data_IF_864958794250
#
_entry.id   IF_864958794250
#
_cell.length_a   1.000
_cell.length_b   1.000
_cell.length_c   1.000
_cell.angle_alpha   90.00
_cell.angle_beta   90.00
_cell.angle_gamma   90.00
#
_symmetry.space_group_name_H-M   'P 1'
#
loop_
_entity.id
_entity.type
_entity.pdbx_description
1 polymer ?
#
# COMPACT_ATOMS: atom_id res chain seq x y z
N UNK A 1 -13.39 -10.92 16.22
CA UNK A 1 -13.20 -12.37 15.53
C UNK A 1 -14.20 -11.85 14.18
N UNK A 2 -15.55 -11.61 13.69
CA UNK A 2 -15.53 -11.72 12.21
C UNK A 2 -15.10 -10.69 11.74
N UNK A 3 -14.78 -9.64 12.06
CA UNK A 3 -14.86 -8.25 11.80
C UNK A 3 -13.62 -8.55 11.15
N UNK A 4 -12.64 -8.77 11.56
CA UNK A 4 -11.34 -8.83 12.08
C UNK A 4 -11.08 -9.94 10.79
N UNK A 5 -11.84 -10.94 10.76
CA UNK A 5 -11.38 -11.76 9.65
C UNK A 5 -11.47 -11.45 8.61
N UNK A 6 -12.48 -10.51 8.22
CA UNK A 6 -13.37 -10.02 6.96
C UNK A 6 -12.07 -8.79 6.71
N UNK A 7 -11.96 -8.08 7.78
CA UNK A 7 -10.17 -6.80 7.75
C UNK A 7 -9.35 -7.93 7.04
N UNK A 8 -8.67 -8.65 7.67
CA UNK A 8 -7.51 -9.67 7.28
C UNK A 8 -7.61 -10.49 5.99
N UNK A 9 -8.78 -10.99 5.66
CA UNK A 9 -8.98 -11.27 4.30
C UNK A 9 -9.04 -10.19 2.87
N UNK A 10 -9.54 -8.91 3.36
CA UNK A 10 -9.86 -7.93 2.60
C UNK A 10 -8.08 -7.07 2.28
N UNK A 11 -6.89 -7.01 3.33
CA UNK A 11 -5.69 -6.77 3.21
C UNK A 11 -4.87 -8.16 2.59
N UNK A 12 -5.15 -9.01 2.71
CA UNK A 12 -4.25 -10.02 2.19
C UNK A 12 -4.97 -10.50 0.34
N UNK A 13 -5.91 -9.46 0.13
CA UNK A 13 -6.26 -9.59 -0.90
C UNK A 13 -5.62 -8.29 -2.12
N UNK A 14 -6.26 -7.04 -1.19
CA UNK A 14 -5.57 -5.43 -1.83
C UNK A 14 -4.14 -6.00 -1.75
N UNK A 15 -3.08 -6.46 -0.78
CA UNK A 15 -1.63 -6.41 -0.94
C UNK A 15 -1.99 -7.25 -2.12
N UNK A 16 -2.68 -8.28 -2.03
CA UNK A 16 -1.83 -9.01 -3.33
C UNK A 16 -1.95 -8.80 -4.64
N UNK A 17 -3.09 -8.31 -4.84
CA UNK A 17 -3.43 -7.54 -5.93
C UNK A 17 -2.72 -6.64 -6.30
N UNK A 18 -1.94 -5.47 -5.47
CA UNK A 18 -1.29 -4.43 -5.62
C UNK A 18 -0.03 -4.88 -6.23
N UNK A 19 0.34 -5.73 -4.93
CA UNK A 19 2.01 -6.29 -5.25
C UNK A 19 2.03 -7.10 -6.53
N UNK A 20 1.18 -7.34 -7.01
CA UNK A 20 0.77 -8.35 -8.78
C UNK A 20 0.81 -7.13 -9.43
N UNK A 21 0.30 -5.99 -9.29
CA UNK A 21 -0.08 -5.06 -10.35
C UNK A 21 0.84 -4.00 -11.05
N UNK A 22 1.78 -3.59 -9.73
CA UNK A 22 3.48 -2.97 -9.53
C UNK A 22 3.76 -3.83 -10.41
N UNK A 23 4.06 -5.08 -10.13
CA UNK A 23 5.54 -5.50 -10.67
C UNK A 23 5.25 -6.11 -11.90
N UNK A 24 4.07 -6.36 -12.41
CA UNK A 24 3.11 -7.45 -14.11
C UNK A 24 2.83 -5.84 -14.45
N UNK A 25 1.80 -5.43 -14.28
CA UNK A 25 0.92 -4.60 -15.19
C UNK A 25 1.35 -2.97 -15.37
N UNK A 26 2.51 -2.81 -14.70
CA UNK A 26 3.32 -1.44 -14.72
C UNK A 26 2.67 -0.36 -14.79
N UNK A 27 1.64 -0.07 -13.76
CA UNK A 27 0.66 0.83 -13.47
C UNK A 27 1.48 2.19 -12.75
N UNK A 28 2.56 1.91 -12.31
CA UNK A 28 3.76 2.64 -11.49
C UNK A 28 4.45 3.63 -12.69
N UNK A 29 4.25 4.72 -12.84
CA UNK A 29 5.37 5.20 -14.19
C UNK A 29 6.73 5.47 -13.72
N UNK A 30 7.75 4.64 -13.88
CA UNK A 30 8.90 4.47 -13.56
C UNK A 30 9.90 5.95 -12.85
N UNK A 31 9.41 6.89 -13.47
CA UNK A 31 9.57 8.40 -13.08
C UNK A 31 9.54 8.54 -11.95
N UNK A 32 8.43 8.13 -10.96
CA UNK A 32 8.08 8.47 -9.73
C UNK A 32 9.15 7.84 -9.37
N UNK A 33 10.10 7.09 -9.41
CA UNK A 33 11.23 6.77 -8.29
C UNK A 33 12.59 7.70 -8.35
N UNK A 34 12.23 8.53 -9.24
CA UNK A 34 13.31 9.03 -9.07
C UNK A 34 13.22 10.57 -7.91
N UNK A 35 14.22 10.74 -7.19
CA UNK A 35 14.84 11.46 -5.61
C UNK A 35 13.94 12.75 -5.87
N UNK A 36 13.60 13.27 -6.71
CA UNK A 36 12.96 14.60 -7.25
C UNK A 36 11.51 14.59 -7.38
N UNK A 37 10.72 13.04 -8.10
CA UNK A 37 9.51 12.99 -7.84
C UNK A 37 8.73 14.29 -7.24
N UNK A 38 8.36 14.56 -8.27
CA UNK A 38 6.90 15.56 -7.53
C UNK A 38 5.88 14.58 -6.37
N UNK A 39 5.60 14.97 -5.34
CA UNK A 39 5.12 14.73 -4.29
C UNK A 39 3.21 14.87 -4.87
N UNK A 40 2.65 14.00 -4.58
CA UNK A 40 1.21 13.89 -5.10
C UNK A 40 -0.02 14.37 -4.22
N UNK A 41 -0.93 15.44 -4.45
CA UNK A 41 -1.67 16.16 -4.24
C UNK A 41 -2.82 15.14 -3.80
N UNK A 42 -2.95 14.43 -4.56
CA UNK A 42 -4.02 12.71 -4.24
C UNK A 42 -3.26 11.76 -4.54
N UNK A 43 -3.02 11.48 -3.53
CA UNK A 43 -1.84 9.93 -3.20
C UNK A 43 -2.43 8.71 -3.65
N UNK A 44 -3.97 8.55 -3.35
CA UNK A 44 -4.77 7.82 -3.60
C UNK A 44 -4.47 6.41 -4.74
N UNK A 45 -4.67 5.43 -4.85
CA UNK A 45 -4.18 4.50 -5.82
C UNK A 45 -6.02 3.76 -5.86
N UNK A 46 -6.31 4.06 -6.98
CA UNK A 46 -8.20 3.23 -7.29
C UNK A 46 -7.79 1.78 -7.39
N UNK A 47 -8.08 1.45 -6.62
CA UNK A 47 -8.66 -0.17 -6.50
C UNK A 47 -9.77 -0.79 -6.97
N UNK A 48 -9.90 -1.72 -7.58
CA UNK A 48 -10.95 -2.23 -8.43
C UNK A 48 -11.52 -2.92 -7.59
N UNK A 49 -12.96 -2.65 -8.25
CA UNK A 49 -14.23 -2.96 -7.24
C UNK A 49 -14.45 -4.60 -7.12
N UNK A 50 -13.83 -5.41 -8.03
CA UNK A 50 -14.30 -6.91 -8.06
C UNK A 50 -12.83 -7.46 -7.43
N UNK A 51 -12.23 -6.55 -6.97
CA UNK A 51 -11.38 -7.45 -6.05
C UNK A 51 -11.53 -7.36 -4.46
N UNK A 52 -12.56 -6.86 -4.32
CA UNK A 52 -13.33 -6.61 -3.09
C UNK A 52 -14.62 -7.49 -2.74
N UNK A 53 -15.25 -7.64 -4.24
CA UNK A 53 -16.44 -8.28 -4.49
C UNK A 53 -17.05 -9.38 -3.77
N UNK A 54 -16.18 -10.04 -3.85
CA UNK A 54 -16.05 -11.43 -3.06
C UNK A 54 -16.01 -11.21 -1.17
N UNK A 55 -15.60 -10.80 -0.88
CA UNK A 55 -15.74 -10.39 0.53
C UNK A 55 -17.03 -10.01 1.19
N UNK A 56 -17.17 -8.89 0.07
CA UNK A 56 -17.85 -7.79 0.35
C UNK A 56 -19.28 -9.23 0.74
N UNK A 57 -19.61 -9.18 -0.64
CA UNK A 57 -20.73 -10.77 -0.61
C UNK A 57 -20.59 -11.81 0.46
N UNK A 58 -20.18 -12.31 0.98
CA UNK A 58 -19.56 -13.12 1.98
C UNK A 58 -19.62 -12.70 3.49
N UNK A 59 -20.00 -10.95 3.40
CA UNK A 59 -20.00 -10.19 5.04
C UNK A 59 -21.14 -9.12 4.77
N UNK A 60 -22.20 -9.59 3.96
CA UNK A 60 -23.04 -7.88 3.81
C UNK A 60 -23.47 -7.30 4.91
N UNK A 61 -23.08 -7.70 5.91
CA UNK A 61 -23.08 -7.23 7.15
C UNK A 61 -22.55 -6.03 7.27
N UNK A 62 -21.18 -6.29 6.98
CA UNK A 62 -19.83 -5.63 7.24
C UNK A 62 -19.55 -4.16 5.96
N UNK A 63 -19.49 -3.07 6.87
CA UNK A 63 -19.11 -2.38 5.55
C UNK A 63 -17.24 -2.94 5.50
N UNK A 64 -16.66 -2.64 4.32
CA UNK A 64 -15.92 -2.96 4.57
C UNK A 64 -15.50 -2.09 3.23
N UNK A 65 -14.15 -0.68 3.29
CA UNK A 65 -13.48 -0.43 2.87
C UNK A 65 -11.62 -0.24 2.94
N UNK A 66 -11.50 -0.17 1.44
CA UNK A 66 -9.64 0.00 1.82
C UNK A 66 -9.33 1.04 1.11
N UNK A 67 -7.97 1.22 1.20
CA UNK A 67 -7.52 2.29 0.56
C UNK A 67 -5.79 1.57 0.24
N UNK A 68 -4.87 2.60 -1.13
CA UNK A 68 -3.77 2.29 -0.52
C UNK A 68 -3.30 3.62 -1.43
N UNK A 69 -2.20 4.06 -0.72
CA UNK A 69 -1.94 5.75 -0.42
C UNK A 69 -0.49 5.30 -0.73
N UNK A 70 -0.14 6.20 -1.95
CA UNK A 70 1.59 6.37 -1.77
C UNK A 70 1.99 8.00 -0.97
N UNK A 71 3.27 7.28 -0.61
CA UNK A 71 3.42 7.98 0.64
C UNK A 71 4.42 9.19 -0.21
N UNK A 72 4.41 9.37 -1.00
CA UNK A 72 5.04 10.58 -1.85
C UNK A 72 3.81 11.66 -1.87
N UNK A 73 3.09 11.82 -0.58
CA UNK A 73 1.90 13.11 -0.99
C UNK A 73 2.63 14.61 -0.59
N UNK A 74 1.82 15.95 -0.99
CA UNK A 74 2.33 16.73 -0.90
C UNK A 74 1.47 17.16 0.58
N UNK A 75 1.68 19.01 1.31
CA UNK A 75 1.38 19.27 2.18
C UNK A 75 -0.06 19.45 1.70
N UNK A 76 -1.14 19.54 0.77
CA UNK A 76 -2.28 19.57 0.71
C UNK A 76 -2.69 18.03 1.55
N UNK A 77 -2.25 16.98 1.33
CA UNK A 77 -2.73 15.59 2.21
C UNK A 77 -2.19 15.47 3.26
N UNK A 78 -1.97 16.33 4.18
CA UNK A 78 -1.12 16.34 5.73
C UNK A 78 -1.72 16.26 6.52
N UNK A 79 -3.10 16.85 6.54
CA UNK A 79 -4.06 16.88 7.68
C UNK A 79 -4.71 15.00 7.85
N UNK A 80 -5.04 14.94 6.46
CA UNK A 80 -5.41 13.67 6.14
C UNK A 80 -4.62 12.26 6.70
N UNK A 81 -3.60 12.69 6.31
CA UNK A 81 -2.28 11.80 6.27
C UNK A 81 -1.85 11.49 7.83
N UNK A 82 -1.89 12.73 8.77
CA UNK A 82 -1.90 12.78 9.95
C UNK A 82 -2.91 12.22 10.66
N UNK A 83 -3.95 12.19 10.13
CA UNK A 83 -5.72 11.59 11.11
C UNK A 83 -5.36 10.20 10.84
N UNK A 84 -4.86 9.74 10.03
CA UNK A 84 -4.68 8.02 9.63
C UNK A 84 -3.53 7.75 9.64
N UNK A 85 -2.26 8.07 10.73
CA UNK A 85 -1.10 8.25 10.88
C UNK A 85 0.11 7.60 9.75
N UNK A 86 -0.45 7.93 8.68
CA UNK A 86 0.67 8.00 7.72
C UNK A 86 2.01 8.34 7.27
N UNK A 87 2.95 7.85 7.19
CA UNK A 87 4.17 8.32 6.98
C UNK A 87 4.45 8.78 5.81
N UNK A 88 4.64 10.32 5.85
CA UNK A 88 5.72 10.93 4.43
C UNK A 88 6.99 9.74 4.37
N UNK A 89 6.89 9.43 2.79
CA UNK A 89 8.06 8.68 2.46
C UNK A 89 8.68 9.14 1.06
N UNK A 90 9.24 9.91 0.69
CA UNK A 90 10.26 10.38 -0.62
C UNK A 90 10.56 9.26 -1.44
N UNK A 91 10.86 9.26 -2.33
CA UNK A 91 11.37 7.95 -2.93
C UNK A 91 12.79 8.20 -2.82
N UNK A 92 13.94 6.88 -2.71
CA UNK A 92 14.88 6.71 -1.73
C UNK A 92 15.58 5.50 -2.80
N UNK A 93 17.36 6.17 -2.65
CA UNK A 93 18.03 4.98 -3.14
C UNK A 93 18.58 4.04 -1.96
N UNK A 94 18.17 2.51 -2.60
CA UNK A 94 18.38 1.49 -1.20
C UNK A 94 19.91 0.70 -2.03
N UNK A 95 20.83 0.83 -1.70
CA UNK A 95 22.59 0.22 -2.21
C UNK A 95 22.00 -1.27 -1.37
N UNK A 96 22.12 -2.10 -2.42
CA UNK A 96 21.93 -3.37 -1.85
C UNK A 96 23.43 -4.25 -2.34
N UNK A 97 23.66 -5.05 -1.28
CA UNK A 97 25.16 -5.81 -1.29
C UNK A 97 24.72 -6.90 -1.43
N UNK A 98 24.85 -8.01 -2.32
CA UNK A 98 24.88 -9.31 -2.27
C UNK A 98 26.41 -9.86 -2.45
N UNK A 99 26.81 -10.65 -1.75
CA UNK A 99 28.50 -10.93 -1.27
C UNK A 99 28.92 -11.46 -2.80
N UNK A 100 29.63 -11.05 -3.30
CA UNK A 100 30.39 -11.19 -4.62
C UNK A 100 29.84 -10.62 -5.98
N UNK A 101 28.73 -9.44 -5.62
CA UNK A 101 28.73 -8.91 -6.79
C UNK A 101 28.91 -7.38 -6.70
N UNK A 102 28.62 -6.60 -7.75
CA UNK A 102 28.74 -5.19 -7.75
C UNK A 102 27.71 -4.75 -7.16
N UNK A 103 27.95 -3.73 -6.00
CA UNK A 103 26.92 -3.00 -5.81
C UNK A 103 25.62 -2.23 -6.88
N UNK A 104 24.35 -2.87 -6.66
CA UNK A 104 23.38 -2.35 -7.12
C UNK A 104 22.47 -1.19 -6.78
N UNK A 105 22.14 -0.05 -7.09
CA UNK A 105 21.60 0.23 -6.48
C UNK A 105 19.92 0.71 -6.90
N UNK A 106 19.03 0.53 -6.47
CA UNK A 106 17.49 0.23 -6.66
C UNK A 106 16.62 1.62 -5.53
N UNK A 107 16.01 2.16 -6.67
CA UNK A 107 15.15 3.28 -5.82
C UNK A 107 13.74 2.42 -5.30
N UNK A 108 13.36 3.00 -4.62
CA UNK A 108 12.06 2.54 -3.61
C UNK A 108 11.51 3.86 -3.47
N UNK A 109 9.94 3.52 -3.57
CA UNK A 109 8.56 4.54 -3.44
C UNK A 109 7.97 3.41 -2.09
N UNK A 110 7.34 4.21 -1.43
CA UNK A 110 6.59 3.44 -0.32
C UNK A 110 5.09 4.11 -0.41
N UNK A 111 4.34 2.98 -0.25
CA UNK A 111 2.93 2.52 0.17
C UNK A 111 2.16 2.25 1.45
N UNK A 112 1.22 3.12 1.17
CA UNK A 112 0.14 2.48 2.90
C UNK A 112 -0.74 1.88 2.32
N UNK A 113 -1.48 0.73 2.76
CA UNK A 113 -2.61 -0.32 2.72
C UNK A 113 -3.24 0.17 3.64
N UNK A 114 -4.26 0.59 3.78
CA UNK A 114 -5.52 1.13 5.10
C UNK A 114 -6.77 0.25 5.11
N UNK A 115 -7.04 -0.74 5.66
CA UNK A 115 -8.20 -1.30 5.87
C UNK A 115 -9.06 -1.43 7.16
N UNK A 116 -10.95 -0.62 6.52
CA UNK A 116 -11.84 -0.39 7.92
C UNK A 116 -12.52 -1.66 7.76
N UNK A 117 -12.98 -1.81 8.91
CA UNK A 117 -14.35 -2.97 8.72
C UNK A 117 -15.25 -2.30 9.93
N UNK A 118 -16.50 -2.16 9.87
CA UNK A 118 -17.38 -1.71 10.44
C UNK A 118 -18.86 -2.53 10.39
N UNK A 119 -19.20 -2.90 11.56
CA UNK A 119 -20.64 -3.31 11.32
C UNK A 119 -21.63 -2.28 11.02
N UNK A 120 -22.71 -2.79 9.56
CA UNK A 120 -23.31 -1.48 8.82
C UNK A 120 -24.72 -1.10 9.89
N UNK A 121 -24.73 -1.60 10.91
CA UNK A 121 -25.74 -1.91 11.91
C UNK A 121 -25.70 -1.29 13.51
N UNK A 122 -24.11 -1.33 13.71
CA UNK A 122 -24.27 -1.45 15.27
C UNK A 122 -22.96 -0.47 15.74
N UNK A 123 -23.40 0.43 16.58
CA UNK A 123 -22.61 1.80 16.86
C UNK A 123 -21.10 0.74 17.43
N UNK A 124 -20.01 1.21 17.11
CA UNK A 124 -19.02 0.56 17.60
C UNK A 124 -17.56 1.11 16.78
N UNK A 125 -16.29 0.84 17.10
CA UNK A 125 -15.35 1.75 16.84
C UNK A 125 -14.62 0.50 15.55
N UNK A 126 -14.49 1.15 14.56
CA UNK A 126 -14.27 -0.06 13.41
C UNK A 126 -12.70 -0.89 13.72
N UNK A 127 -13.16 -1.43 13.14
CA UNK A 127 -11.55 -2.76 13.02
C UNK A 127 -10.36 -2.21 11.95
N UNK A 128 -9.51 -1.14 12.14
CA UNK A 128 -8.74 -0.96 11.29
C UNK A 128 -7.16 -1.56 11.27
N UNK A 129 -6.86 -1.88 9.98
CA UNK A 129 -5.58 -2.81 9.84
C UNK A 129 -4.69 -1.35 8.54
N UNK A 130 -3.54 -1.49 9.18
CA UNK A 130 -2.52 -0.89 8.07
C UNK A 130 -1.64 -1.83 8.09
N UNK A 131 -0.85 -1.44 7.03
CA UNK A 131 0.80 -2.01 6.58
C UNK A 131 1.22 -1.44 5.48
N UNK A 132 2.84 -1.49 5.29
CA UNK A 132 3.33 -0.98 4.41
C UNK A 132 3.98 -1.53 3.57
N UNK A 133 3.99 -1.25 2.23
CA UNK A 133 4.62 -1.86 1.24
C UNK A 133 5.75 -0.89 0.53
N UNK A 134 7.09 -1.71 0.06
CA UNK A 134 7.92 -1.25 -0.38
C UNK A 134 7.93 -1.62 -2.19
N UNK A 135 8.23 -0.45 -3.14
CA UNK A 135 8.07 -0.61 -4.41
C UNK A 135 10.08 -0.31 -5.08
N UNK A 136 10.07 -1.70 -5.73
CA UNK A 136 11.90 -1.17 -5.45
C UNK A 136 11.54 -1.23 -7.35
N UNK A 137 12.30 -0.35 -7.63
CA UNK A 137 12.73 -0.41 -9.22
C UNK A 137 14.21 -0.37 -9.41
N UNK A 138 15.12 -1.85 -10.05
CA UNK A 138 16.41 -2.20 -9.92
C UNK A 138 16.59 -1.59 -11.34
N UNK A 139 18.24 -0.89 -11.05
CA UNK A 139 19.06 -0.43 -12.45
C UNK A 139 18.80 -0.95 -13.40
N UNK A 140 18.19 -2.50 -13.89
CA UNK A 140 17.82 -3.33 -14.89
C UNK A 140 16.20 -2.02 -15.65
N UNK A 141 15.40 -1.75 -14.89
CA UNK A 141 14.18 -0.77 -15.00
C UNK A 141 13.15 -1.78 -14.22
N UNK A 142 13.11 -2.79 -14.36
CA UNK A 142 12.32 -4.13 -13.64
C UNK A 142 11.76 -3.70 -12.08
N UNK A 143 10.30 -3.51 -12.04
CA UNK A 143 9.99 -3.49 -10.97
C UNK A 143 9.26 -4.53 -10.29
N UNK A 144 9.69 -4.38 -8.94
CA UNK A 144 8.72 -5.14 -7.74
C UNK A 144 8.47 -4.70 -6.53
N UNK A 145 7.60 -5.23 -5.90
CA UNK A 145 6.98 -4.93 -4.99
C UNK A 145 7.06 -5.86 -3.86
N UNK A 146 7.59 -5.39 -2.43
CA UNK A 146 8.32 -6.33 -1.44
C UNK A 146 7.59 -5.76 -0.14
N UNK A 147 6.44 -6.73 0.07
CA UNK A 147 5.79 -6.22 1.75
C UNK A 147 6.57 -6.20 2.47
N UNK A 148 6.90 -5.16 3.70
CA UNK A 148 6.94 -5.57 4.98
C UNK A 148 6.84 -5.73 5.80
N UNK A 149 7.48 -7.23 5.75
CA UNK A 149 7.18 -7.82 7.02
C UNK A 149 7.70 -7.88 8.50
N UNK A 150 7.18 -6.64 9.11
CA UNK A 150 7.38 -5.87 11.20
C UNK A 150 6.25 -7.41 11.42
N UNK A 151 7.62 -7.53 12.10
CA UNK A 151 6.87 -8.72 13.41
C UNK A 151 6.36 -7.97 14.14
N UNK A 152 5.06 -8.29 14.30
CA UNK A 152 4.50 -7.43 15.62
C UNK A 152 4.56 -7.91 16.58
N UNK A 153 5.41 -7.47 17.28
CA UNK A 153 5.57 -7.45 18.47
C UNK A 153 4.62 -7.95 19.57
#
# INVERSE_FOLDING_TARGET
MKRENAALQTEAVVKCWFCTSASEEGFIDPSEFDLGSEPKDDPYIDIPQEILQEIRNKNADIFIEASVIDQNYSDSFLTEAESMNIPRGMPSELLTEVEGESRDICFIKRYHIRITSAYSNEEGDPVVLSDNILVLRESSGTIKAIPIYTKKQ
#
